data_IF_751709593492
#
_entry.id   IF_751709593492
#
_cell.length_a   1.000
_cell.length_b   1.000
_cell.length_c   1.000
_cell.angle_alpha   90.00
_cell.angle_beta   90.00
_cell.angle_gamma   90.00
#
_symmetry.space_group_name_H-M   'P 1'
#
loop_
_entity.id
_entity.type
_entity.pdbx_description
1 polymer ?
#
# COMPACT_ATOMS: atom_id res chain seq x y z
N UNK A 1 -8.73 11.12 11.91
CA UNK A 1 -7.86 10.15 12.84
C UNK A 1 -6.29 9.56 12.00
N UNK A 2 -5.33 9.48 12.99
CA UNK A 2 -3.95 9.22 12.08
C UNK A 2 -3.75 7.63 11.43
N UNK A 3 -3.79 8.13 10.18
CA UNK A 3 -3.68 6.75 9.50
C UNK A 3 -2.46 6.15 9.83
N UNK A 4 -2.42 4.51 9.53
CA UNK A 4 -1.53 3.71 9.62
C UNK A 4 -0.57 3.69 8.96
N UNK A 5 0.70 3.25 9.21
CA UNK A 5 1.52 2.62 7.84
C UNK A 5 1.77 1.05 8.68
N UNK A 6 1.59 0.26 7.38
CA UNK A 6 1.73 -1.28 6.96
C UNK A 6 3.15 -1.56 6.18
N UNK A 7 3.60 -1.81 7.34
CA UNK A 7 4.78 -2.74 6.85
C UNK A 7 5.28 -4.27 6.42
N UNK A 8 5.48 -4.96 5.69
CA UNK A 8 5.77 -6.34 5.47
C UNK A 8 7.19 -6.80 5.05
N UNK A 9 8.06 -7.18 6.00
CA UNK A 9 8.92 -7.70 6.01
C UNK A 9 9.22 -8.81 5.49
N UNK A 10 8.22 -10.04 5.70
CA UNK A 10 7.92 -10.94 5.53
C UNK A 10 6.97 -11.24 4.45
N UNK A 11 6.79 -12.51 3.67
CA UNK A 11 5.83 -13.46 2.66
C UNK A 11 4.48 -12.82 3.29
N UNK A 12 3.88 -12.23 2.27
CA UNK A 12 2.31 -11.73 2.48
C UNK A 12 1.61 -11.72 0.98
N UNK A 13 0.59 -11.91 1.29
CA UNK A 13 -0.79 -12.05 0.39
C UNK A 13 -1.42 -11.34 0.67
N UNK A 14 -2.02 -9.96 0.14
CA UNK A 14 -2.87 -9.09 0.57
C UNK A 14 -3.64 -8.77 -0.73
N UNK A 15 -5.03 -9.15 -0.16
CA UNK A 15 -6.28 -8.91 -0.76
C UNK A 15 -7.28 -7.99 -0.12
N UNK A 16 -8.45 -7.54 -0.84
CA UNK A 16 -9.07 -6.86 -0.54
C UNK A 16 -10.54 -7.09 -0.35
N UNK A 17 -11.61 -6.84 0.36
CA UNK A 17 -12.74 -7.62 0.36
C UNK A 17 -13.31 -6.65 1.52
N UNK A 18 -14.68 -5.91 1.22
CA UNK A 18 -15.61 -5.48 2.17
C UNK A 18 -15.19 -4.34 2.82
N UNK A 19 -13.99 -3.58 1.63
CA UNK A 19 -13.16 -2.13 2.23
C UNK A 19 -12.14 -2.24 3.32
N UNK A 20 -11.84 -3.77 3.49
CA UNK A 20 -10.85 -4.19 4.15
C UNK A 20 -9.84 -4.40 3.65
N UNK A 21 -8.45 -4.15 3.64
CA UNK A 21 -7.49 -5.10 3.43
C UNK A 21 -7.33 -6.44 4.00
N UNK A 22 -7.16 -7.60 3.59
CA UNK A 22 -7.10 -8.63 4.21
C UNK A 22 -5.59 -9.46 3.75
N UNK A 23 -5.13 -9.19 4.86
CA UNK A 23 -3.76 -9.46 5.40
C UNK A 23 -3.59 -11.30 5.41
N UNK A 24 -2.52 -12.13 4.76
CA UNK A 24 -2.16 -13.43 5.04
C UNK A 24 -0.64 -13.36 4.79
N UNK A 25 -0.26 -14.20 6.13
CA UNK A 25 0.90 -14.47 6.61
C UNK A 25 1.41 -15.80 6.89
N UNK A 26 2.16 -16.48 6.96
CA UNK A 26 2.42 -17.82 7.53
C UNK A 26 1.90 -17.73 8.76
N UNK A 27 2.13 -16.47 9.81
CA UNK A 27 2.25 -16.71 10.99
C UNK A 27 0.65 -16.65 11.15
N UNK A 28 -0.77 -15.68 10.72
CA UNK A 28 -1.67 -14.95 10.71
C UNK A 28 -2.21 -14.48 9.54
N UNK A 29 -3.48 -14.70 9.69
CA UNK A 29 -4.15 -14.01 8.87
C UNK A 29 -4.76 -12.32 10.07
N UNK A 30 -5.31 -11.55 9.02
CA UNK A 30 -5.60 -9.79 9.78
C UNK A 30 -6.36 -9.15 8.47
N UNK A 31 -7.03 -8.46 8.88
CA UNK A 31 -7.51 -7.05 8.02
C UNK A 31 -7.50 -5.84 8.60
N UNK A 32 -7.63 -4.84 7.99
CA UNK A 32 -7.25 -3.78 8.35
C UNK A 32 -8.46 -2.75 7.46
N UNK A 33 -8.92 -1.73 7.75
CA UNK A 33 -10.01 -0.36 7.19
C UNK A 33 -8.62 0.02 6.35
N UNK A 34 -9.17 -0.02 4.93
CA UNK A 34 -8.60 0.68 3.89
C UNK A 34 -8.21 2.54 4.27
N UNK A 35 -9.36 2.68 4.92
CA UNK A 35 -9.40 4.08 5.11
C UNK A 35 -8.37 4.56 5.98
N UNK A 36 -8.14 4.09 7.16
CA UNK A 36 -7.31 3.48 8.20
C UNK A 36 -5.64 3.66 7.94
N UNK A 37 -5.51 3.24 6.38
CA UNK A 37 -3.83 2.98 5.72
C UNK A 37 -3.76 4.43 4.85
N UNK A 38 -2.34 4.63 5.53
CA UNK A 38 -1.63 5.77 4.91
C UNK A 38 -0.68 5.15 3.59
N UNK A 39 -0.11 4.23 4.55
CA UNK A 39 1.32 3.67 3.57
C UNK A 39 1.06 1.95 3.95
N UNK A 40 1.74 1.62 2.53
CA UNK A 40 1.86 -0.03 2.43
C UNK A 40 3.15 -0.10 2.01
N UNK A 41 4.21 -0.60 2.68
CA UNK A 41 5.59 -0.91 2.31
C UNK A 41 6.23 -2.62 2.15
N UNK A 42 6.04 -3.03 0.85
CA UNK A 42 6.17 -4.12 0.48
C UNK A 42 7.69 -4.76 0.63
N UNK A 43 8.31 -4.89 1.29
CA UNK A 43 10.07 -5.70 1.43
C UNK A 43 10.48 -6.60 0.76
N UNK A 44 9.29 -7.78 1.63
CA UNK A 44 9.57 -9.07 0.50
C UNK A 44 8.99 -9.60 -1.07
N UNK A 45 9.92 -9.83 -1.21
CA UNK A 45 10.29 -10.43 -3.09
C UNK A 45 9.20 -10.86 -3.52
N UNK A 46 9.03 -12.27 -2.49
CA UNK A 46 7.90 -13.39 -2.70
C UNK A 46 6.20 -12.61 -2.22
N UNK A 47 6.32 -11.73 -1.90
CA UNK A 47 4.62 -11.24 -1.37
C UNK A 47 4.17 -10.87 -2.53
N UNK A 48 2.66 -10.71 -3.00
CA UNK A 48 1.57 -10.59 -3.81
C UNK A 48 0.79 -9.88 -3.02
N UNK A 49 0.29 -9.01 -4.37
CA UNK A 49 -0.75 -7.68 -3.71
C UNK A 49 -2.37 -8.19 -5.63
N UNK A 50 -2.99 -8.00 -4.61
CA UNK A 50 -3.79 -7.78 -5.99
C UNK A 50 -4.20 -6.38 -6.59
N UNK A 51 -4.72 -6.77 -7.70
CA UNK A 51 -4.91 -5.34 -8.71
C UNK A 51 -5.81 -4.57 -7.57
N UNK A 52 -7.12 -5.34 -7.19
CA UNK A 52 -8.28 -4.85 -6.25
C UNK A 52 -7.64 -3.99 -5.25
N UNK A 53 -6.76 -4.58 -4.46
CA UNK A 53 -6.39 -3.80 -3.44
C UNK A 53 -5.53 -2.75 -3.53
N UNK A 54 -4.87 -2.92 -4.64
CA UNK A 54 -4.11 -1.94 -5.15
C UNK A 54 -4.65 -0.39 -5.16
N UNK A 55 -5.77 -0.92 -6.30
CA UNK A 55 -6.82 0.28 -6.74
C UNK A 55 -7.59 0.89 -5.15
N UNK A 56 -7.71 -0.05 -4.46
CA UNK A 56 -8.56 0.23 -2.87
C UNK A 56 -7.80 1.19 -1.80
N UNK A 57 -6.56 0.53 -2.16
CA UNK A 57 -5.62 1.33 -1.37
C UNK A 57 -5.37 2.71 -1.81
N UNK A 58 -4.74 2.80 -3.25
CA UNK A 58 -4.87 3.96 -3.95
C UNK A 58 -6.20 4.85 -3.92
N UNK A 59 -7.36 4.64 -4.37
CA UNK A 59 -8.60 5.45 -3.93
C UNK A 59 -8.44 5.98 -2.25
N UNK A 60 -8.67 5.54 -1.64
CA UNK A 60 -8.52 5.88 0.05
C UNK A 60 -6.82 6.63 -0.10
N UNK A 61 -6.17 7.14 -0.84
CA UNK A 61 -5.33 8.15 -0.36
C UNK A 61 -4.10 7.41 0.45
N UNK A 62 -4.01 5.68 0.03
CA UNK A 62 -2.51 5.02 1.00
C UNK A 62 -1.85 4.88 -0.51
N UNK A 63 -0.75 5.29 -0.03
CA UNK A 63 0.45 5.11 -0.93
C UNK A 63 1.42 3.67 -0.83
N UNK A 64 1.17 2.85 -1.66
CA UNK A 64 2.29 1.72 -1.95
C UNK A 64 3.93 1.93 -2.23
N UNK A 65 4.51 1.33 -1.64
CA UNK A 65 5.94 1.48 -1.75
C UNK A 65 6.39 0.07 -1.68
N UNK A 66 7.37 -0.28 -3.09
CA UNK A 66 7.62 -1.71 -3.08
C UNK A 66 9.55 -1.59 -2.92
N UNK A 67 9.84 -2.13 -1.94
CA UNK A 67 11.64 -2.40 -1.93
C UNK A 67 12.35 -3.04 -2.69
N UNK A 68 13.54 -3.61 -2.90
CA UNK A 68 14.12 -4.05 -3.92
C UNK A 68 14.60 -5.33 -3.15
N UNK A 69 15.95 -6.30 -3.47
CA UNK A 69 16.23 -6.88 -2.71
C UNK A 69 17.01 -6.39 -1.60
N UNK A 70 17.67 -5.38 -1.83
CA UNK A 70 18.85 -4.84 -0.39
C UNK A 70 17.55 -3.87 0.36
N UNK A 71 16.47 -4.29 0.08
CA UNK A 71 14.93 -3.84 1.51
C UNK A 71 15.15 -2.01 1.43
N UNK A 72 15.72 -1.60 -0.17
CA UNK A 72 15.69 -0.05 -0.45
C UNK A 72 14.40 -0.25 -0.92
N UNK A 73 13.38 0.76 -0.75
CA UNK A 73 12.20 1.74 -1.81
C UNK A 73 13.15 1.98 -3.00
N UNK A 74 12.53 1.34 -3.77
CA UNK A 74 12.70 1.59 -5.50
C UNK A 74 11.57 1.76 -6.21
N UNK A 75 10.46 1.71 -5.69
CA UNK A 75 9.03 2.05 -6.57
C UNK A 75 8.00 2.71 -5.59
N UNK A 76 6.96 3.87 -6.00
CA UNK A 76 6.01 4.17 -4.83
C UNK A 76 4.83 3.92 -6.54
N UNK A 77 3.62 3.66 -5.74
CA UNK A 77 2.10 3.78 -6.20
C UNK A 77 1.63 5.13 -6.23
N UNK A 78 1.04 6.21 -6.79
CA UNK A 78 0.35 7.58 -6.55
C UNK A 78 -0.99 7.61 -6.65
N UNK A 79 -1.97 8.04 -6.25
CA UNK A 79 -3.11 8.82 -6.48
C UNK A 79 -3.40 9.46 -7.60
N UNK A 80 -3.45 8.99 -8.93
CA UNK A 80 -3.38 10.19 -10.00
C UNK A 80 -4.74 11.20 -9.84
N UNK A 81 -5.90 10.39 -9.19
CA UNK A 81 -6.99 11.17 -8.71
C UNK A 81 -7.23 12.20 -7.46
N UNK A 82 -6.17 13.14 -7.23
CA UNK A 82 -6.30 13.89 -6.06
C UNK A 82 -6.53 15.80 -6.32
N UNK A 83 -6.81 15.75 -7.79
CA UNK A 83 -7.13 17.13 -8.40
C UNK A 83 -6.29 18.00 -7.96
N UNK A 84 -5.84 19.59 -7.78
CA UNK A 84 -5.27 20.05 -7.46
C UNK A 84 -3.85 20.05 -7.10
N UNK A 85 -3.47 19.36 -5.45
CA UNK A 85 -2.85 18.89 -4.50
C UNK A 85 -2.11 17.80 -5.15
N UNK A 86 -2.20 16.47 -5.73
CA UNK A 86 -1.84 15.52 -6.30
C UNK A 86 -0.73 16.36 -7.84
N UNK A 87 -1.32 17.41 -8.47
CA UNK A 87 -0.97 18.29 -9.70
C UNK A 87 0.63 18.98 -9.29
N UNK A 88 0.42 19.45 -7.88
CA UNK A 88 1.68 20.18 -7.38
C UNK A 88 2.57 18.88 -7.45
N UNK A 89 2.18 17.91 -6.24
CA UNK A 89 3.02 17.01 -6.09
C UNK A 89 3.90 16.66 -6.94
N UNK A 90 3.54 16.08 -8.42
CA UNK A 90 4.01 15.55 -9.67
C UNK A 90 4.49 16.31 -10.17
N UNK A 91 4.39 18.30 -9.85
CA UNK A 91 5.35 19.17 -10.60
C UNK A 91 6.50 19.28 -9.88
N UNK A 92 6.52 18.56 -8.76
CA UNK A 92 7.50 19.10 -7.49
C UNK A 92 8.62 17.89 -7.51
N UNK A 93 8.17 17.22 -8.87
CA UNK A 93 9.23 16.11 -9.04
C UNK A 93 9.10 14.71 -7.57
N UNK A 94 7.68 14.15 -6.93
CA UNK A 94 7.10 13.66 -6.18
C UNK A 94 6.24 13.08 -6.26
#
# INVERSE_FOLDING_TARGET
MLKRTLFFENKCTLTTKHEQLHIKTDAREASVPVEDIGFVVIESQESYISIPALNKLIYHNASVIFCDDKHMPTSMLFNLEGHHLQQELFNAGI
#
